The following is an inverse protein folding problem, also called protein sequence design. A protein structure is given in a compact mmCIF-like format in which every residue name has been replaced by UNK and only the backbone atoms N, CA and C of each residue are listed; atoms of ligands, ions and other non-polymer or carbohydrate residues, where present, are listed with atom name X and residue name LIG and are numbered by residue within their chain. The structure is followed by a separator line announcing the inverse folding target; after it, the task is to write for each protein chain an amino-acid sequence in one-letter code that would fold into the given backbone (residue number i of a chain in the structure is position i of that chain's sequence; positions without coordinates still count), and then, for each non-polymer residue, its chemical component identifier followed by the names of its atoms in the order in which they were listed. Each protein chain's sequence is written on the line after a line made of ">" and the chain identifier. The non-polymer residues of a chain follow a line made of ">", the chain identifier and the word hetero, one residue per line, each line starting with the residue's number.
data_IF_905432030185
#
_entry.id   IF_905432030185
#
_cell.length_a   1.000
_cell.length_b   1.000
_cell.length_c   1.000
_cell.angle_alpha   90.00
_cell.angle_beta   90.00
_cell.angle_gamma   90.00
#
_symmetry.space_group_name_H-M   'P 1'
#
loop_
_entity.id
_entity.type
_entity.pdbx_description
1 polymer ?
#
# COMPACT_ATOMS: atom_id res chain seq x y z
N UNK A 1 7.75 -6.98 20.91
CA UNK A 1 7.08 -5.26 20.99
C UNK A 1 6.07 -5.17 19.45
N UNK A 2 5.35 -4.56 19.76
CA UNK A 2 4.08 -4.60 18.55
C UNK A 2 4.37 -2.89 17.98
N UNK A 3 3.68 -2.73 16.80
CA UNK A 3 3.95 -1.81 15.56
C UNK A 3 3.34 -0.34 16.94
N UNK A 4 2.09 -0.65 17.71
CA UNK A 4 1.77 0.81 19.09
C UNK A 4 2.98 0.99 19.41
N UNK A 5 4.15 0.03 19.70
CA UNK A 5 5.03 0.23 21.09
C UNK A 5 6.36 1.13 20.34
N UNK A 6 6.69 0.50 18.63
CA UNK A 6 7.47 1.23 18.06
C UNK A 6 6.97 2.94 17.53
N UNK A 7 5.99 3.12 17.15
CA UNK A 7 5.35 4.47 16.89
C UNK A 7 5.53 5.38 17.92
N UNK A 8 4.99 4.69 19.39
CA UNK A 8 4.98 5.52 20.83
C UNK A 8 6.16 6.00 21.27
N UNK A 9 7.40 5.32 20.35
CA UNK A 9 8.87 5.16 21.41
C UNK A 9 9.49 6.60 20.03
N UNK A 10 8.74 6.03 18.84
CA UNK A 10 9.11 6.99 17.80
C UNK A 10 8.82 8.91 17.91
N UNK A 11 7.47 8.32 18.62
CA UNK A 11 7.08 9.92 18.69
C UNK A 11 7.43 10.71 19.93
N UNK A 12 7.35 9.51 21.06
CA UNK A 12 8.58 9.78 22.17
C UNK A 12 9.86 10.79 22.06
N UNK A 13 10.76 10.40 21.20
CA UNK A 13 11.73 10.85 20.81
C UNK A 13 11.95 11.52 19.87
N UNK A 14 10.93 11.75 19.05
CA UNK A 14 11.25 12.85 17.53
C UNK A 14 10.17 14.07 18.05
N UNK A 15 9.21 13.94 18.76
CA UNK A 15 8.16 14.73 19.11
C UNK A 15 7.47 14.57 17.84
N UNK A 16 7.06 14.29 17.09
CA UNK A 16 6.66 13.78 15.69
C UNK A 16 5.87 12.66 15.52
N UNK A 17 4.69 13.13 15.26
CA UNK A 17 3.47 12.00 14.48
C UNK A 17 3.89 10.48 13.52
N UNK A 18 3.58 9.19 13.83
CA UNK A 18 4.42 8.41 13.30
C UNK A 18 3.29 7.99 11.76
N UNK A 19 4.02 7.56 10.53
CA UNK A 19 3.59 7.39 9.74
C UNK A 19 4.08 6.39 9.50
N UNK A 20 2.71 5.06 9.66
CA UNK A 20 2.71 3.79 9.33
C UNK A 20 2.73 2.87 7.64
N UNK A 21 3.68 2.84 6.99
CA UNK A 21 3.53 2.18 5.88
C UNK A 21 3.47 0.37 5.91
N UNK A 22 2.56 0.22 5.22
CA UNK A 22 2.29 -1.85 5.99
C UNK A 22 2.34 -2.17 4.07
N UNK A 23 3.29 -2.76 3.79
CA UNK A 23 3.08 -3.64 2.08
C UNK A 23 2.58 -4.47 2.00
N UNK A 24 1.84 -5.00 1.15
CA UNK A 24 1.85 -6.54 0.76
C UNK A 24 0.80 -7.34 2.04
N UNK A 25 -0.62 -6.35 2.59
CA UNK A 25 -0.68 -6.91 4.26
C UNK A 25 -1.21 -8.11 3.50
N UNK A 26 -2.02 -8.59 2.44
CA UNK A 26 -2.66 -9.38 2.22
C UNK A 26 -2.18 -10.77 1.31
N UNK A 27 -0.57 -10.33 1.56
CA UNK A 27 0.57 -12.16 1.50
C UNK A 27 0.13 -13.12 2.38
N UNK A 28 0.38 -12.73 3.76
CA UNK A 28 -0.20 -13.76 4.92
C UNK A 28 -1.47 -14.29 4.94
N UNK A 29 -2.64 -13.45 4.47
CA UNK A 29 -3.67 -13.81 4.57
C UNK A 29 -3.67 -15.40 3.11
N UNK A 30 -2.96 -15.08 1.71
CA UNK A 30 -3.21 -15.67 1.05
C UNK A 30 -2.27 -17.15 1.67
N UNK A 31 -1.22 -16.88 2.53
CA UNK A 31 -0.79 -17.86 2.97
C UNK A 31 -1.42 -18.79 3.67
N UNK A 32 -2.19 -18.01 4.63
CA UNK A 32 -3.14 -18.57 5.90
C UNK A 32 -4.47 -19.58 4.78
N UNK A 33 -4.78 -18.77 4.21
CA UNK A 33 -6.15 -19.44 3.17
C UNK A 33 -5.40 -21.13 2.56
N UNK A 34 -3.92 -21.16 1.60
CA UNK A 34 -3.82 -22.17 1.40
C UNK A 34 -3.04 -23.40 2.20
N UNK A 35 -3.09 -22.73 3.63
CA UNK A 35 -2.94 -23.70 4.69
C UNK A 35 -4.01 -24.07 5.78
N UNK A 36 -5.02 -23.52 5.30
CA UNK A 36 -6.46 -23.54 6.35
C UNK A 36 -6.45 -23.04 7.81
N UNK A 37 -5.92 -22.11 7.71
CA UNK A 37 -5.68 -21.46 8.92
C UNK A 37 -6.27 -19.99 8.75
N UNK A 38 -7.04 -19.24 7.78
CA UNK A 38 -7.39 -18.11 7.62
C UNK A 38 -7.98 -16.99 8.26
N UNK A 39 -8.68 -17.65 8.70
CA UNK A 39 -9.80 -16.75 10.17
C UNK A 39 -8.68 -16.68 11.47
N UNK A 40 -8.15 -17.57 11.34
CA UNK A 40 -6.82 -17.21 12.53
C UNK A 40 -6.11 -15.83 12.25
N UNK A 41 -5.62 -15.95 10.91
CA UNK A 41 -5.01 -14.88 10.58
C UNK A 41 -5.47 -13.97 10.49
N UNK A 42 -6.81 -13.78 9.52
CA UNK A 42 -8.01 -12.28 9.72
C UNK A 42 -7.96 -12.04 11.40
N UNK A 43 -7.98 -12.78 12.68
CA UNK A 43 -8.33 -12.25 13.76
C UNK A 43 -7.15 -11.65 14.24
N UNK A 44 -5.86 -12.24 14.01
CA UNK A 44 -4.54 -11.56 14.53
C UNK A 44 -3.94 -10.32 13.42
N UNK A 45 -4.36 -10.47 12.21
CA UNK A 45 -4.09 -9.36 11.24
C UNK A 45 -5.16 -8.06 11.90
N UNK A 46 -6.09 -8.39 11.98
CA UNK A 46 -7.37 -7.25 12.74
C UNK A 46 -6.92 -6.46 13.87
N UNK A 47 -6.71 -7.30 15.35
CA UNK A 47 -5.76 -7.14 16.09
C UNK A 47 -4.38 -5.84 16.12
N UNK A 48 -3.57 -6.70 15.46
CA UNK A 48 -2.37 -5.40 15.20
C UNK A 48 -2.55 -4.39 14.52
N UNK A 49 -4.17 -4.25 13.96
CA UNK A 49 -4.44 -3.44 12.58
C UNK A 49 -5.22 -2.41 13.68
N UNK A 50 -6.01 -2.80 14.25
CA UNK A 50 -6.82 -2.13 15.61
C UNK A 50 -6.30 -1.34 16.65
N UNK A 51 -5.05 -2.16 17.37
CA UNK A 51 -4.06 -1.79 17.96
C UNK A 51 -3.37 -0.79 17.19
N UNK A 52 -2.18 -0.90 16.10
CA UNK A 52 -1.53 0.42 15.44
C UNK A 52 -2.24 1.15 14.90
N UNK A 53 -3.42 1.16 14.71
CA UNK A 53 -4.21 2.19 13.22
C UNK A 53 -5.43 3.03 13.68
N UNK A 54 -6.20 2.23 15.23
CA UNK A 54 -7.45 2.82 15.36
C UNK A 54 -7.00 3.84 17.32
N UNK A 55 -6.01 2.77 17.86
CA UNK A 55 -6.16 3.06 18.99
C UNK A 55 -4.45 3.71 19.52
N UNK A 56 -3.98 4.41 18.31
CA UNK A 56 -2.43 4.82 18.84
C UNK A 56 -2.52 6.47 18.32
N UNK A 57 -2.05 6.94 19.69
CA UNK A 57 -2.08 8.33 19.81
C UNK A 57 -1.11 9.08 19.10
N UNK A 58 0.48 8.10 18.66
CA UNK A 58 1.12 8.31 18.13
C UNK A 58 1.71 8.70 16.57
N UNK A 59 0.08 7.98 15.95
CA UNK A 59 -0.01 7.67 14.59
C UNK A 59 -0.42 9.47 14.03
N UNK A 60 0.24 9.64 13.11
CA UNK A 60 -0.47 10.24 11.96
C UNK A 60 -1.34 10.14 10.65
N UNK A 61 -0.68 8.82 10.35
CA UNK A 61 -1.46 8.35 8.87
C UNK A 61 -0.97 6.62 9.01
N UNK A 62 -1.50 6.03 8.82
CA UNK A 62 -1.85 4.37 8.22
C UNK A 62 -2.09 4.78 6.78
N UNK A 63 -0.96 4.10 5.97
CA UNK A 63 -1.22 3.38 4.41
C UNK A 63 -0.61 2.20 4.23
N UNK A 64 -2.24 1.24 3.89
CA UNK A 64 -1.73 -0.29 3.21
C UNK A 64 -1.94 -0.69 2.17
N UNK A 65 -0.86 -1.32 1.25
CA UNK A 65 -1.00 -1.41 -0.27
C UNK A 65 -0.88 -2.91 0.18
N UNK A 66 -1.73 -3.64 -1.12
CA UNK A 66 -2.39 -5.13 -1.05
C UNK A 66 -3.27 -5.05 -2.32
N UNK A 67 -2.99 -6.08 -3.56
CA UNK A 67 -3.50 -6.70 -4.11
C UNK A 67 -5.33 -7.60 -4.35
N UNK A 68 -5.13 -8.17 -3.17
CA UNK A 68 -6.21 -8.84 -3.05
C UNK A 68 -7.45 -7.97 -2.13
N UNK A 69 -8.79 -7.84 -2.50
CA UNK A 69 -9.79 -7.80 -2.05
C UNK A 69 -10.52 -8.46 -0.78
N UNK A 70 -9.88 -9.56 -0.58
CA UNK A 70 -10.43 -10.72 -0.04
C UNK A 70 -10.91 -10.23 1.56
N UNK A 71 -10.12 -9.51 2.29
CA UNK A 71 -10.10 -9.00 3.82
C UNK A 71 -11.15 -7.95 3.77
N UNK A 72 -11.60 -7.29 2.74
CA UNK A 72 -11.83 -5.82 3.07
C UNK A 72 -13.52 -5.59 4.25
N UNK A 73 -14.31 -6.39 4.25
CA UNK A 73 -15.14 -6.42 5.59
C UNK A 73 -14.56 -6.71 6.79
N UNK A 74 -13.79 -8.25 6.71
CA UNK A 74 -13.58 -8.48 7.99
C UNK A 74 -12.38 -8.08 8.90
N UNK A 75 -11.55 -7.56 8.35
CA UNK A 75 -10.27 -6.47 8.96
C UNK A 75 -10.84 -5.50 9.11
N UNK A 76 -11.45 -4.86 8.33
CA UNK A 76 -11.32 -3.32 8.59
C UNK A 76 -12.71 -2.68 9.19
N UNK A 77 -13.51 -3.73 9.31
CA UNK A 77 -14.90 -3.34 9.98
C UNK A 77 -14.92 -2.56 11.65
N UNK A 78 -13.48 -2.52 11.74
CA UNK A 78 -13.34 -2.16 13.44
C UNK A 78 -12.78 -0.31 12.91
N UNK A 79 -12.26 -0.22 11.97
CA UNK A 79 -11.44 1.06 11.99
C UNK A 79 -12.61 2.48 11.25
N UNK A 80 -12.44 3.31 11.92
CA UNK A 80 -13.46 4.45 11.79
C UNK A 80 -12.76 5.62 10.39
N UNK A 81 -11.71 5.23 10.41
CA UNK A 81 -11.14 6.24 9.45
C UNK A 81 -10.20 5.47 8.19
N UNK A 82 -11.10 4.91 7.32
CA UNK A 82 -10.26 4.02 6.55
C UNK A 82 -10.98 4.70 5.39
N UNK A 83 -9.92 4.74 4.57
CA UNK A 83 -10.24 5.65 2.82
C UNK A 83 -9.56 4.56 1.48
N UNK A 84 -10.65 3.37 0.87
CA UNK A 84 -9.78 2.56 -0.25
C UNK A 84 -9.89 3.65 -1.44
N UNK A 85 -8.64 3.72 -1.70
CA UNK A 85 -8.40 4.12 -2.77
C UNK A 85 -7.89 2.22 -4.08
N UNK A 86 -8.48 2.39 -5.31
CA UNK A 86 -8.33 1.55 -6.12
C UNK A 86 -7.58 1.89 -7.21
N UNK A 87 -6.94 0.82 -8.04
CA UNK A 87 -6.39 1.24 -9.48
C UNK A 87 -7.83 1.84 -10.44
N UNK A 88 -9.02 2.05 -10.13
CA UNK A 88 -10.01 2.20 -10.94
C UNK A 88 -10.24 3.75 -10.44
N UNK A 89 -9.73 4.25 -9.37
CA UNK A 89 -10.15 5.34 -8.60
C UNK A 89 -9.46 7.00 -9.50
N UNK A 90 -10.29 7.21 -10.39
CA UNK A 90 -9.70 8.35 -11.04
C UNK A 90 -8.17 9.42 -10.42
N UNK A 91 -9.00 9.70 -9.15
CA UNK A 91 -8.07 10.40 -8.35
C UNK A 91 -6.72 10.39 -7.58
N UNK A 92 -6.55 8.85 -8.05
CA UNK A 92 -5.36 7.85 -7.61
C UNK A 92 -4.56 7.53 -8.71
N UNK A 93 -5.43 7.48 -9.93
CA UNK A 93 -5.21 6.73 -11.04
C UNK A 93 -3.62 7.51 -11.02
N UNK A 94 -3.03 8.19 -11.11
CA UNK A 94 -1.24 8.58 -11.67
C UNK A 94 -0.51 8.32 -10.57
N UNK A 95 -1.14 7.88 -9.18
CA UNK A 95 0.22 7.19 -8.35
C UNK A 95 0.01 5.64 -7.97
N UNK A 96 0.01 5.00 -9.26
CA UNK A 96 0.61 3.50 -9.09
C UNK A 96 1.34 2.89 -10.10
N UNK A 97 2.32 3.70 -10.93
CA UNK A 97 3.34 4.01 -11.65
C UNK A 97 3.85 4.88 -12.04
N UNK A 98 4.39 4.79 -13.38
CA UNK A 98 4.97 5.75 -13.65
C UNK A 98 4.17 6.05 -14.90
N UNK A 99 3.91 7.47 -14.65
CA UNK A 99 3.34 8.05 -16.40
C UNK A 99 4.57 8.10 -17.47
N UNK A 100 3.97 8.39 -19.09
CA UNK A 100 4.94 8.17 -20.20
C UNK A 100 5.80 9.34 -19.65
N UNK A 101 5.11 10.54 -19.50
CA UNK A 101 6.37 11.50 -19.07
C UNK A 101 7.20 11.28 -18.25
N UNK A 102 7.18 11.44 -17.22
CA UNK A 102 8.06 10.59 -16.37
C UNK A 102 9.25 9.53 -16.96
N UNK A 103 8.63 8.65 -17.51
CA UNK A 103 10.01 7.34 -18.19
C UNK A 103 10.37 8.69 -19.39
N UNK A 104 9.89 9.15 -20.05
CA UNK A 104 10.65 10.09 -21.16
C UNK A 104 11.88 10.62 -20.09
N UNK A 105 11.41 11.56 -19.32
CA UNK A 105 12.50 12.29 -18.29
C UNK A 105 13.34 11.82 -17.27
N UNK A 106 13.05 10.24 -17.02
CA UNK A 106 14.55 9.29 -16.66
C UNK A 106 15.17 9.12 -17.78
N UNK A 107 14.74 8.69 -19.23
CA UNK A 107 15.44 8.08 -19.82
C UNK A 107 16.32 9.53 -21.08
N UNK A 108 15.95 10.46 -21.05
CA UNK A 108 16.78 11.75 -21.15
C UNK A 108 17.64 11.85 -20.13
N UNK A 109 17.43 12.13 -18.78
CA UNK A 109 18.33 12.22 -17.93
C UNK A 109 19.59 10.79 -17.69
N UNK A 110 19.23 9.82 -18.26
CA UNK A 110 20.41 8.67 -18.54
C UNK A 110 20.96 8.72 -19.10
N UNK A 111 20.41 9.80 -20.90
CA UNK A 111 21.05 9.15 -22.16
C UNK A 111 20.26 8.21 -22.55
N UNK A 112 19.03 7.30 -22.32
CA UNK A 112 19.19 6.07 -22.97
C UNK A 112 17.56 5.80 -23.80
N UNK A 113 17.24 7.37 -24.06
CA UNK A 113 16.34 7.26 -24.55
C UNK A 113 16.30 6.32 -26.03
N UNK A 114 17.34 5.64 -26.74
CA UNK A 114 17.15 4.58 -27.44
C UNK A 114 16.62 3.44 -27.19
N UNK A 115 16.38 2.82 -25.76
CA UNK A 115 15.60 2.03 -25.03
C UNK A 115 14.37 1.94 -24.66
N UNK A 116 13.76 3.84 -25.32
CA UNK A 116 12.07 4.07 -24.50
C UNK A 116 11.24 3.11 -25.52
N UNK A 117 11.69 1.87 -26.33
CA UNK A 117 10.72 1.07 -26.91
C UNK A 117 10.73 -0.12 -26.09
N UNK A 118 11.77 -0.88 -25.83
CA UNK A 118 12.35 -1.46 -24.89
C UNK A 118 11.44 -1.83 -23.72
N UNK A 119 11.37 -0.24 -23.01
CA UNK A 119 11.29 -0.07 -21.79
C UNK A 119 9.93 -0.13 -22.04
N UNK A 120 9.04 0.32 -22.60
CA UNK A 120 7.29 0.22 -23.05
C UNK A 120 7.31 -1.31 -23.13
N UNK A 121 7.87 -1.79 -23.33
CA UNK A 121 7.44 -3.42 -23.55
C UNK A 121 7.61 -4.34 -22.55
N UNK A 122 8.90 -4.11 -21.83
CA UNK A 122 8.96 -4.61 -20.22
C UNK A 122 7.81 -4.37 -19.39
N UNK A 123 7.40 -2.91 -19.31
CA UNK A 123 6.42 -2.68 -18.59
C UNK A 123 5.39 -3.03 -18.75
N UNK A 124 5.21 -3.38 -20.02
CA UNK A 124 3.34 -4.17 -20.72
C UNK A 124 2.54 -3.02 -20.13
N UNK A 125 2.44 -1.86 -20.10
CA UNK A 125 1.55 -0.80 -19.55
C UNK A 125 0.05 -1.11 -19.46
N UNK A 126 0.32 -0.30 -18.13
CA UNK A 126 -1.55 -0.52 -17.83
C UNK A 126 -2.31 0.60 -17.76
N UNK A 127 -3.47 0.33 -18.87
CA UNK A 127 -4.32 1.44 -19.23
C UNK A 127 -5.35 1.48 -17.68
N UNK A 128 -5.44 2.64 -16.84
CA UNK A 128 -5.91 3.05 -15.83
C UNK A 128 -6.79 4.15 -16.57
N UNK A 129 -8.09 3.50 -16.25
CA UNK A 129 -9.32 4.85 -16.99
C UNK A 129 -8.61 5.14 -18.61
N UNK A 130 -7.81 6.33 -18.78
CA UNK A 130 -8.05 7.40 -19.97
C UNK A 130 -6.06 7.33 -19.33
N UNK A 131 -5.61 7.12 -18.85
CA UNK A 131 -3.82 7.22 -18.57
C UNK A 131 -2.90 5.81 -18.68
N UNK A 132 -2.18 5.78 -19.59
CA UNK A 132 -0.84 4.53 -20.01
C UNK A 132 -0.43 5.31 -19.07
N UNK A 133 -0.01 3.67 -17.80
CA UNK A 133 0.73 3.88 -16.46
C UNK A 133 1.67 2.63 -16.56
N UNK A 134 2.85 2.69 -16.51
CA UNK A 134 3.69 1.86 -16.49
C UNK A 134 4.31 1.43 -15.10
#
# INVERSE_FOLDING_TARGET
>A
MSLKDISSILFNYYHQKVIILIDEYDVPLQSAYHHGYYDEMVDFIRSVFSSALKTNDALERGVLTGCLRISKESIFTGLNNFTVRTIMDVEASDCFGFTQEEIDELLKYYNLMDNRQEMKEWYDGYLFGKTEIY
#
